data_IF_890377805168
#
_entry.id   IF_890377805168
#
_cell.length_a   1.000
_cell.length_b   1.000
_cell.length_c   1.000
_cell.angle_alpha   90.00
_cell.angle_beta   90.00
_cell.angle_gamma   90.00
#
_symmetry.space_group_name_H-M   'P 1'
#
loop_
_entity.id
_entity.type
_entity.pdbx_description
1 polymer ?
#
# COMPACT_ATOMS: atom_id res chain seq x y z
N UNK A 1 14.51 54.45 -14.95
CA UNK A 1 13.39 54.03 -13.68
C UNK A 1 12.41 52.88 -14.15
N UNK A 2 12.87 51.94 -13.99
CA UNK A 2 11.77 50.45 -14.39
C UNK A 2 11.34 50.18 -13.00
N UNK A 3 10.29 50.19 -12.20
CA UNK A 3 9.36 49.86 -11.37
C UNK A 3 8.34 48.70 -11.69
N UNK A 4 8.96 47.60 -11.09
CA UNK A 4 8.64 46.17 -11.00
C UNK A 4 7.88 45.98 -9.92
N UNK A 5 6.45 45.96 -10.10
CA UNK A 5 5.29 45.68 -9.68
C UNK A 5 5.15 44.66 -9.22
N UNK A 6 5.58 43.81 -7.76
CA UNK A 6 5.29 42.91 -6.89
C UNK A 6 3.91 42.49 -6.59
N UNK A 7 2.94 41.76 -7.18
CA UNK A 7 1.81 41.50 -6.53
C UNK A 7 2.00 40.55 -5.73
N UNK A 8 1.80 40.95 -4.39
CA UNK A 8 1.65 40.35 -3.01
C UNK A 8 0.16 39.68 -2.92
N UNK A 9 -0.31 39.12 -3.44
CA UNK A 9 -2.13 38.99 -2.89
C UNK A 9 -1.92 38.06 -1.44
N UNK A 10 -2.06 39.00 -0.32
CA UNK A 10 -1.81 38.27 1.28
C UNK A 10 -3.48 38.90 1.30
N UNK A 11 -4.30 37.82 1.03
CA UNK A 11 -5.79 37.52 1.27
C UNK A 11 -6.16 37.13 2.64
N UNK A 12 -5.11 37.60 4.24
CA UNK A 12 -5.59 38.11 5.31
C UNK A 12 -6.99 38.87 5.73
N UNK A 13 -8.11 38.43 5.59
CA UNK A 13 -8.89 38.96 6.43
C UNK A 13 -8.93 38.54 7.79
N UNK A 14 -8.41 38.58 8.85
CA UNK A 14 -8.59 38.63 10.43
C UNK A 14 -9.57 39.61 10.94
N UNK A 15 -10.82 38.88 10.87
CA UNK A 15 -11.63 40.19 11.11
C UNK A 15 -11.68 39.01 13.09
N UNK A 16 -10.94 39.77 13.96
CA UNK A 16 -10.87 39.83 15.48
C UNK A 16 -12.25 40.06 15.92
N UNK A 17 -13.01 38.89 16.39
CA UNK A 17 -14.02 39.17 17.41
C UNK A 17 -13.36 39.14 18.89
N UNK A 18 -14.28 40.10 19.53
CA UNK A 18 -13.90 39.93 20.66
C UNK A 18 -14.26 39.09 21.67
N UNK A 19 -14.94 37.86 21.31
CA UNK A 19 -15.49 37.02 22.58
C UNK A 19 -14.75 35.34 22.32
N UNK A 20 -13.46 35.11 22.74
CA UNK A 20 -12.67 33.93 21.92
C UNK A 20 -13.66 32.51 21.84
N UNK A 21 -14.22 32.21 21.15
CA UNK A 21 -14.25 30.16 20.90
C UNK A 21 -14.83 30.71 19.52
N UNK A 22 -14.17 29.48 18.59
CA UNK A 22 -15.18 28.99 18.18
C UNK A 22 -15.60 29.44 16.48
N UNK A 23 -15.39 30.10 15.73
CA UNK A 23 -15.76 30.06 14.14
C UNK A 23 -14.26 30.22 13.65
N UNK A 24 -13.56 28.88 13.78
CA UNK A 24 -13.20 28.12 12.06
C UNK A 24 -13.85 28.38 11.10
N UNK A 25 -14.12 29.45 10.43
CA UNK A 25 -15.05 29.39 9.33
C UNK A 25 -14.05 28.40 8.36
N UNK A 26 -14.76 27.44 7.75
CA UNK A 26 -14.84 26.68 6.79
C UNK A 26 -13.98 26.73 5.91
N UNK A 27 -12.32 26.62 5.88
CA UNK A 27 -11.48 27.57 5.09
C UNK A 27 -12.11 26.38 3.93
N UNK A 28 -12.52 26.86 3.05
CA UNK A 28 -12.27 25.94 1.74
C UNK A 28 -10.49 25.60 1.34
N UNK A 29 -11.26 24.09 1.26
CA UNK A 29 -9.86 23.68 0.93
C UNK A 29 -8.60 24.42 -0.22
N UNK A 30 -7.72 25.19 -0.15
CA UNK A 30 -6.76 25.19 -0.67
C UNK A 30 -6.46 24.62 -2.09
N UNK A 31 -6.76 25.09 -3.15
CA UNK A 31 -6.96 23.84 -4.32
C UNK A 31 -5.19 23.14 -4.13
N UNK A 32 -4.20 23.97 -4.10
CA UNK A 32 -3.16 23.30 -4.40
C UNK A 32 -3.04 22.48 -3.42
N UNK A 33 -4.10 22.15 -2.27
CA UNK A 33 -4.09 21.20 -1.46
C UNK A 33 -4.76 19.89 -1.67
N UNK A 34 -6.21 20.18 -2.42
CA UNK A 34 -7.01 19.24 -2.98
C UNK A 34 -6.10 18.43 -4.45
N UNK A 35 -5.53 19.40 -4.99
CA UNK A 35 -4.58 18.58 -6.23
C UNK A 35 -3.25 17.53 -5.95
N UNK A 36 -3.13 18.40 -4.66
CA UNK A 36 -2.09 17.23 -4.15
C UNK A 36 -2.67 15.80 -3.54
N UNK A 37 -3.51 15.53 -2.89
CA UNK A 37 -4.44 14.76 -2.41
C UNK A 37 -5.02 13.87 -3.35
N UNK A 38 -5.22 14.43 -4.66
CA UNK A 38 -5.34 13.62 -5.74
C UNK A 38 -4.62 12.72 -6.19
N UNK A 39 -3.31 13.44 -6.55
CA UNK A 39 -2.30 12.80 -7.14
C UNK A 39 -2.21 11.80 -6.10
N UNK A 40 -1.78 12.26 -4.87
CA UNK A 40 -1.75 10.76 -3.69
C UNK A 40 -2.51 9.55 -3.60
N UNK A 41 -3.79 10.41 -3.80
CA UNK A 41 -4.92 9.00 -3.88
C UNK A 41 -4.81 8.07 -5.38
N UNK A 42 -4.80 9.00 -6.77
CA UNK A 42 -4.38 8.57 -7.94
C UNK A 42 -3.23 7.32 -7.56
N UNK A 43 -1.74 8.05 -7.00
CA UNK A 43 -0.61 7.18 -6.77
C UNK A 43 -0.56 5.62 -6.46
N UNK A 44 -1.60 5.85 -4.70
CA UNK A 44 -1.96 4.68 -3.87
C UNK A 44 -3.26 3.75 -4.58
N UNK A 45 -3.63 4.12 -5.50
CA UNK A 45 -4.81 3.21 -6.01
C UNK A 45 -4.40 2.97 -7.33
N UNK A 46 -3.55 3.33 -8.38
CA UNK A 46 -2.31 2.53 -8.99
C UNK A 46 -1.82 2.01 -8.84
N UNK A 47 -1.00 1.99 -8.39
CA UNK A 47 -0.23 0.62 -7.51
C UNK A 47 -0.22 -0.40 -6.58
N UNK A 48 -1.56 0.04 -5.73
CA UNK A 48 -2.54 -1.38 -5.31
C UNK A 48 -3.48 -2.07 -6.19
N UNK A 49 -3.97 -1.43 -7.37
CA UNK A 49 -4.45 -1.92 -8.16
C UNK A 49 -3.85 -2.77 -9.31
N UNK A 50 -2.27 -2.69 -9.40
CA UNK A 50 -1.71 -2.65 -10.33
C UNK A 50 -1.08 -4.11 -9.71
N UNK A 51 -0.77 -4.56 -8.84
CA UNK A 51 -0.41 -6.00 -8.01
C UNK A 51 -1.40 -6.57 -7.59
N UNK A 52 -2.80 -6.01 -7.34
CA UNK A 52 -4.12 -7.06 -7.63
C UNK A 52 -4.31 -7.55 -9.11
N UNK A 53 -4.09 -6.90 -9.74
CA UNK A 53 -4.57 -6.94 -11.23
C UNK A 53 -2.87 -8.42 -11.41
N UNK A 54 -1.88 -8.14 -10.70
CA UNK A 54 -1.11 -9.33 -11.32
C UNK A 54 -1.27 -10.30 -10.19
N UNK A 55 -2.18 -10.44 -9.30
CA UNK A 55 -2.17 -11.18 -8.53
C UNK A 55 -3.87 -12.06 -8.68
N UNK A 56 -4.40 -11.44 -9.58
CA UNK A 56 -5.68 -12.36 -9.69
C UNK A 56 -5.77 -13.31 -11.17
N UNK A 57 -4.68 -12.02 -11.88
CA UNK A 57 -4.36 -12.91 -13.36
C UNK A 57 -3.40 -14.21 -13.24
N UNK A 58 -2.27 -14.15 -11.85
CA UNK A 58 -2.03 -15.32 -11.93
C UNK A 58 -2.41 -16.38 -11.51
N UNK A 59 -3.54 -16.04 -10.58
CA UNK A 59 -4.47 -17.30 -10.10
C UNK A 59 -5.37 -17.48 -11.16
N UNK A 60 -6.22 -16.67 -11.66
CA UNK A 60 -7.00 -17.20 -12.83
C UNK A 60 -6.30 -18.07 -13.96
N UNK A 61 -5.11 -17.54 -14.32
CA UNK A 61 -3.99 -17.94 -15.22
C UNK A 61 -4.26 -19.80 -14.90
N UNK A 62 -3.56 -19.59 -13.37
CA UNK A 62 -3.64 -21.51 -12.79
C UNK A 62 -4.15 -21.97 -12.68
N UNK A 63 -5.81 -21.46 -12.43
CA UNK A 63 -6.87 -21.98 -12.12
C UNK A 63 -7.31 -22.72 -13.53
N UNK A 64 -7.05 -21.48 -14.79
CA UNK A 64 -8.13 -21.97 -15.92
C UNK A 64 -7.01 -23.39 -16.56
N UNK A 65 -5.87 -22.74 -16.63
CA UNK A 65 -4.38 -23.49 -17.19
C UNK A 65 -3.82 -24.80 -16.79
N UNK A 66 -4.44 -25.11 -15.65
CA UNK A 66 -3.69 -26.37 -14.81
C UNK A 66 -2.40 -26.09 -14.57
N UNK A 67 -2.09 -25.04 -14.27
CA UNK A 67 -0.62 -24.75 -14.28
C UNK A 67 0.00 -25.30 -13.33
N UNK A 68 -0.53 -25.41 -12.17
CA UNK A 68 0.13 -26.05 -11.30
C UNK A 68 1.12 -25.23 -10.42
N UNK A 69 1.14 -23.78 -10.71
CA UNK A 69 2.29 -22.48 -10.39
C UNK A 69 1.61 -22.78 -8.52
N UNK A 70 1.24 -23.58 -7.74
CA UNK A 70 1.03 -23.24 -6.32
C UNK A 70 1.98 -24.24 -5.59
N UNK A 71 2.80 -24.97 -6.36
CA UNK A 71 4.14 -25.72 -6.09
C UNK A 71 5.58 -24.47 -5.68
N UNK A 72 5.57 -23.52 -6.44
CA UNK A 72 6.41 -22.31 -5.99
C UNK A 72 5.99 -21.80 -5.06
N UNK A 73 5.13 -21.72 -4.13
CA UNK A 73 5.38 -20.95 -3.26
C UNK A 73 6.53 -20.74 -1.87
N UNK A 74 6.59 -20.40 -0.95
CA UNK A 74 7.95 -20.66 0.08
C UNK A 74 7.97 -22.02 0.78
N UNK A 75 8.89 -23.04 0.67
CA UNK A 75 9.12 -24.30 1.31
C UNK A 75 10.20 -23.80 2.42
N UNK A 76 10.37 -24.07 3.66
CA UNK A 76 10.93 -23.77 4.30
C UNK A 76 12.42 -23.94 4.64
N UNK A 77 13.45 -23.39 4.71
CA UNK A 77 14.78 -23.67 4.92
C UNK A 77 14.81 -25.14 4.06
N UNK A 78 13.94 -24.81 2.61
CA UNK A 78 14.86 -25.54 1.98
C UNK A 78 15.65 -24.66 0.47
N UNK A 79 16.14 -25.21 -0.45
CA UNK A 79 16.93 -24.75 -1.73
C UNK A 79 16.09 -24.04 -2.62
N UNK A 80 15.01 -25.08 -3.02
CA UNK A 80 13.89 -24.56 -3.78
C UNK A 80 13.17 -23.49 -3.06
N UNK A 81 12.80 -23.29 -2.13
CA UNK A 81 11.82 -22.34 -1.46
C UNK A 81 12.50 -20.89 -1.63
N UNK A 82 13.52 -20.50 -1.56
CA UNK A 82 14.22 -19.71 -1.54
C UNK A 82 13.52 -18.63 -2.77
N UNK A 83 13.17 -19.17 -3.93
CA UNK A 83 12.61 -19.05 -5.16
C UNK A 83 11.21 -18.53 -4.91
N UNK A 84 10.54 -18.92 -3.89
CA UNK A 84 9.30 -18.81 -3.72
C UNK A 84 8.92 -17.28 -2.21
N UNK A 85 10.04 -17.12 -2.34
CA UNK A 85 10.49 -15.40 -1.70
C UNK A 85 9.85 -14.40 -2.45
N UNK A 86 9.99 -14.69 -4.03
CA UNK A 86 9.72 -13.71 -4.65
C UNK A 86 7.93 -14.24 -5.44
N UNK A 87 7.93 -15.38 -5.23
CA UNK A 87 6.63 -15.65 -5.86
C UNK A 87 5.09 -15.88 -4.88
N UNK A 88 5.19 -16.13 -3.56
CA UNK A 88 4.22 -16.54 -2.93
C UNK A 88 3.41 -15.19 -2.57
N UNK A 89 3.78 -14.27 -2.77
CA UNK A 89 2.10 -13.36 -2.59
C UNK A 89 1.24 -13.17 -3.63
N UNK A 90 1.84 -13.77 -4.83
CA UNK A 90 0.89 -14.09 -5.90
C UNK A 90 0.28 -15.51 -6.17
N UNK A 91 0.50 -16.50 -5.34
CA UNK A 91 0.24 -17.54 -5.22
C UNK A 91 -1.02 -17.54 -4.24
N UNK A 92 -2.55 -18.12 -4.66
CA UNK A 92 -3.17 -18.22 -4.12
C UNK A 92 -3.57 -20.16 -3.98
N UNK A 93 -4.20 -20.28 -2.68
CA UNK A 93 -5.23 -22.03 -2.73
C UNK A 93 -6.54 -22.20 -3.31
N UNK A 94 -7.31 -20.53 -3.09
CA UNK A 94 -8.42 -21.01 -3.25
C UNK A 94 -9.07 -19.44 -3.74
N UNK A 95 -10.58 -19.51 -3.74
CA UNK A 95 -11.23 -18.03 -4.08
C UNK A 95 -11.01 -17.55 -2.87
N UNK A 96 -11.34 -18.25 -1.25
CA UNK A 96 -11.91 -17.23 -0.70
C UNK A 96 -10.36 -16.89 0.15
N UNK A 97 -9.40 -17.64 -0.05
CA UNK A 97 -8.26 -16.94 0.24
C UNK A 97 -7.82 -15.62 -0.66
N UNK A 98 -8.10 -15.68 -2.05
CA UNK A 98 -7.61 -14.34 -2.66
C UNK A 98 -8.69 -13.26 -2.32
N UNK A 99 -9.68 -13.63 -2.29
CA UNK A 99 -10.40 -12.57 -1.79
C UNK A 99 -10.11 -11.82 -0.59
N UNK A 100 -10.19 -12.23 0.26
CA UNK A 100 -9.66 -11.88 1.89
C UNK A 100 -8.52 -11.37 1.82
N UNK A 101 -7.34 -11.93 0.87
CA UNK A 101 -6.20 -10.96 0.64
C UNK A 101 -6.33 -9.77 0.01
N UNK A 102 -7.12 -9.55 -1.20
CA UNK A 102 -7.68 -8.50 -1.54
C UNK A 102 -8.15 -7.38 -1.01
N UNK A 103 -9.12 -7.58 -0.20
CA UNK A 103 -9.62 -6.42 0.69
C UNK A 103 -9.14 -6.20 1.30
N UNK A 104 -7.93 -7.14 2.31
CA UNK A 104 -6.68 -6.63 3.42
C UNK A 104 -5.89 -5.49 2.67
N UNK A 105 -5.23 -6.46 1.79
CA UNK A 105 -4.38 -5.80 0.95
C UNK A 105 -4.61 -4.79 0.09
N UNK A 106 -5.86 -4.09 -0.47
CA UNK A 106 -6.44 -3.05 -1.24
C UNK A 106 -6.61 -1.90 0.09
N UNK A 107 -6.99 -2.34 1.23
CA UNK A 107 -6.60 -1.30 2.47
C UNK A 107 -5.47 -0.72 2.78
N UNK A 108 -4.73 -1.44 3.33
CA UNK A 108 -3.46 -1.92 4.10
C UNK A 108 -2.42 -0.74 3.36
N UNK A 109 -2.54 -1.44 1.61
CA UNK A 109 -1.72 -1.30 1.20
C UNK A 109 -2.10 0.32 0.24
N UNK A 110 -3.19 1.12 0.23
CA UNK A 110 -3.78 1.75 -0.09
C UNK A 110 -3.08 2.91 1.31
N UNK A 111 -3.87 2.42 2.01
CA UNK A 111 -3.27 3.65 3.29
C UNK A 111 -1.31 4.23 3.76
N UNK A 112 -0.83 3.05 3.25
CA UNK A 112 0.70 2.68 3.28
C UNK A 112 0.97 3.78 2.08
N UNK A 113 0.60 3.99 0.62
CA UNK A 113 0.68 4.75 -0.46
C UNK A 113 0.61 5.98 -0.39
N UNK A 114 -0.63 6.21 0.35
CA UNK A 114 -1.50 7.71 0.74
C UNK A 114 -1.10 8.47 1.52
N UNK A 115 -0.58 7.60 2.60
CA UNK A 115 0.00 8.29 3.81
C UNK A 115 1.69 8.55 4.22
N UNK A 116 2.43 7.65 3.40
CA UNK A 116 3.65 7.65 3.70
C UNK A 116 4.22 7.65 2.03
N UNK A 117 3.75 8.67 0.87
CA UNK A 117 3.92 8.44 -0.54
C UNK A 117 5.66 8.68 -0.41
N UNK A 118 6.26 9.29 0.37
CA UNK A 118 7.48 9.12 0.06
C UNK A 118 9.04 8.02 0.41
N UNK A 119 8.07 7.51 1.08
CA UNK A 119 8.82 6.19 1.68
C UNK A 119 8.12 4.81 1.42
N UNK A 120 7.16 5.14 0.94
CA UNK A 120 6.12 3.79 0.90
C UNK A 120 6.62 2.51 -0.17
N UNK A 121 7.26 2.79 -1.16
CA UNK A 121 7.61 1.82 -2.02
C UNK A 121 8.95 1.24 -1.24
N UNK A 122 10.00 1.85 -0.69
CA UNK A 122 10.67 1.90 0.18
C UNK A 122 9.98 0.32 1.12
N UNK A 123 9.43 1.05 1.82
CA UNK A 123 9.01 0.10 3.17
C UNK A 123 8.09 -0.93 2.57
N UNK A 124 6.92 -0.51 1.51
CA UNK A 124 6.54 -1.98 0.57
C UNK A 124 7.75 -3.26 0.29
N UNK A 125 8.85 -2.66 -0.30
CA UNK A 125 9.89 -3.93 -0.87
C UNK A 125 10.82 -4.37 0.18
N UNK A 126 10.89 -3.70 1.70
CA UNK A 126 11.52 -4.35 2.71
C UNK A 126 10.20 -5.15 3.24
N UNK A 127 8.90 -4.80 3.11
CA UNK A 127 8.09 -5.93 3.99
C UNK A 127 8.13 -7.07 3.32
N UNK A 128 7.92 -6.97 1.66
CA UNK A 128 7.61 -7.81 1.02
C UNK A 128 9.25 -8.59 0.67
N UNK A 129 10.12 -8.36 1.00
CA UNK A 129 11.32 -9.46 1.02
C UNK A 129 11.44 -9.64 2.82
N UNK A 130 11.39 -8.78 4.35
CA UNK A 130 11.41 -9.53 4.94
C UNK A 130 10.29 -10.51 5.33
N UNK A 131 8.89 -10.83 5.22
CA UNK A 131 8.15 -11.74 5.31
C UNK A 131 7.90 -12.83 4.64
N UNK A 132 8.63 -12.48 2.96
CA UNK A 132 9.21 -14.17 2.77
C UNK A 132 10.51 -14.49 3.26
N UNK A 133 10.99 -13.77 3.67
CA UNK A 133 12.67 -14.58 4.12
C UNK A 133 12.02 -15.03 5.96
N UNK A 134 11.19 -14.44 6.27
CA UNK A 134 10.81 -14.95 7.47
C UNK A 134 9.79 -15.78 7.70
N UNK A 135 8.84 -16.60 6.55
CA UNK A 135 8.53 -17.51 6.17
C UNK A 135 9.50 -18.32 5.82
N UNK A 136 10.51 -18.04 4.91
CA UNK A 136 11.49 -19.43 4.68
C UNK A 136 12.10 -20.10 5.79
N UNK A 137 12.63 -18.66 6.86
CA UNK A 137 13.41 -19.09 8.25
C UNK A 137 12.65 -19.74 9.25
N UNK A 138 11.34 -19.53 9.56
CA UNK A 138 10.46 -19.55 10.81
C UNK A 138 9.37 -20.32 10.65
N UNK A 139 8.83 -20.77 9.05
CA UNK A 139 7.69 -21.22 9.55
C UNK A 139 7.46 -22.58 9.23
N UNK A 140 6.41 -22.85 9.49
CA UNK A 140 6.38 -25.23 9.65
C UNK A 140 6.63 -25.55 8.63
N UNK A 141 7.08 -26.82 8.57
CA UNK A 141 7.26 -27.90 6.88
C UNK A 141 5.49 -27.49 6.63
N UNK A 142 5.74 -27.00 5.35
CA UNK A 142 4.84 -27.08 4.22
C UNK A 142 5.01 -25.95 2.82
N UNK A 143 4.10 -25.87 2.00
CA UNK A 143 4.20 -24.79 1.33
C UNK A 143 3.56 -23.47 1.52
N UNK A 144 4.23 -22.62 1.75
CA UNK A 144 3.36 -21.02 1.64
C UNK A 144 3.51 -20.32 0.60
N UNK A 145 2.12 -20.21 0.76
CA UNK A 145 1.32 -19.19 -0.90
C UNK A 145 0.40 -18.36 -0.06
N UNK A 146 0.59 -17.14 -0.50
CA UNK A 146 -0.64 -15.91 -0.51
C UNK A 146 0.16 -14.61 0.18
N UNK A 147 -0.63 -13.51 -0.01
CA UNK A 147 -0.06 -12.38 0.02
C UNK A 147 -0.01 -12.17 1.76
N UNK A 148 -1.03 -12.73 2.89
CA UNK A 148 -0.98 -12.75 3.93
C UNK A 148 0.33 -12.18 4.94
N UNK A 149 1.48 -12.82 4.47
CA UNK A 149 2.61 -12.32 5.23
C UNK A 149 2.92 -11.18 5.15
N UNK A 150 2.83 -10.34 3.58
CA UNK A 150 3.05 -8.79 3.29
C UNK A 150 2.07 -8.38 4.20
N UNK A 151 0.85 -8.66 4.10
CA UNK A 151 -0.61 -7.93 4.70
C UNK A 151 -0.03 -7.66 5.87
N UNK A 152 0.16 -8.82 7.26
CA UNK A 152 0.82 -8.22 8.24
C UNK A 152 1.71 -7.72 8.45
N UNK A 153 2.63 -7.65 7.56
CA UNK A 153 3.83 -6.42 7.87
C UNK A 153 3.50 -5.24 7.35
N UNK A 154 2.68 -4.68 6.43
CA UNK A 154 1.67 -3.91 6.33
C UNK A 154 0.81 -3.15 7.81
N UNK A 155 0.28 -4.02 8.32
CA UNK A 155 -0.73 -4.03 9.06
C UNK A 155 0.35 -3.60 10.38
N UNK A 156 1.25 -3.85 10.71
CA UNK A 156 2.77 -3.94 12.08
C UNK A 156 3.03 -2.14 11.73
N UNK A 157 3.41 -2.17 10.27
CA UNK A 157 3.81 -0.98 9.77
C UNK A 157 2.77 0.18 10.19
N UNK A 158 2.12 0.09 9.67
CA UNK A 158 0.99 1.26 9.26
C UNK A 158 0.40 1.58 11.26
N UNK A 159 0.04 0.28 11.80
CA UNK A 159 -0.35 0.08 13.48
C UNK A 159 0.87 1.17 14.44
N UNK A 160 2.21 0.78 14.06
CA UNK A 160 3.22 1.18 15.01
C UNK A 160 3.54 2.77 14.42
N UNK A 161 3.28 3.00 13.28
CA UNK A 161 3.62 4.46 12.90
C UNK A 161 2.68 5.23 13.21
N UNK A 162 1.54 4.63 13.59
CA UNK A 162 0.51 5.55 14.24
C UNK A 162 -0.38 6.09 13.07
N UNK A 163 -0.78 5.60 12.58
CA UNK A 163 -2.02 5.55 11.30
C UNK A 163 -3.53 4.54 11.98
#
# INVERSE_FOLDING_TARGET
SSCSFHIRCVNRLTIAWPLGGYLRLMQTPDTSTVVTDRMRLGYALWFTMAFLLAIWGVFVLNETLELGWRKYGVHPRSVDGIRGILTYPFLHGDWGHLWNNTMSFFTLNGFLFYFYRSIALRVWLWLFLLSGSMLWCLAVDGNHIGASGLIYGLAAFLFTSGV
#
